data_IF_316940730269
#
_entry.id   IF_316940730269
#
_cell.length_a   1.000
_cell.length_b   1.000
_cell.length_c   1.000
_cell.angle_alpha   90.00
_cell.angle_beta   90.00
_cell.angle_gamma   90.00
#
_symmetry.space_group_name_H-M   'P 1'
#
loop_
_entity.id
_entity.type
_entity.pdbx_description
1 polymer ?
#
# COMPACT_ATOMS: atom_id res chain seq x y z
N UNK A 1 -0.81 -5.49 -12.52
CA UNK A 1 -1.55 -6.28 -11.50
C UNK A 1 -2.96 -5.57 -11.27
N UNK A 2 -4.32 -5.89 -11.07
CA UNK A 2 -5.78 -4.98 -11.13
C UNK A 2 -5.47 -5.31 -9.49
N UNK A 3 -5.33 -3.86 -8.93
CA UNK A 3 -5.95 -4.16 -7.19
C UNK A 3 -7.55 -3.82 -7.31
N UNK A 4 -7.82 -5.06 -6.64
CA UNK A 4 -9.10 -4.83 -6.82
C UNK A 4 -9.72 -5.60 -5.35
N UNK A 5 -9.01 -5.63 -4.03
CA UNK A 5 -9.14 -5.83 -2.58
C UNK A 5 -7.64 -5.26 -1.81
N UNK A 6 -8.33 -5.16 -0.46
CA UNK A 6 -7.11 -5.02 0.94
C UNK A 6 -5.99 -5.63 0.74
N UNK A 7 -6.16 -6.92 0.44
CA UNK A 7 -4.66 -7.74 0.53
C UNK A 7 -3.54 -7.56 -0.70
N UNK A 8 -4.07 -6.99 -1.69
CA UNK A 8 -3.04 -6.40 -3.59
C UNK A 8 -2.27 -4.95 -2.45
N UNK A 9 -3.15 -4.37 -2.33
CA UNK A 9 -2.32 -3.27 -1.82
C UNK A 9 -1.83 -3.40 -0.59
N UNK A 10 -1.87 -4.66 0.59
CA UNK A 10 -0.79 -5.12 1.37
C UNK A 10 0.20 -5.76 0.35
N UNK A 11 0.01 -6.43 -0.51
CA UNK A 11 1.48 -7.30 -1.11
C UNK A 11 2.16 -6.30 -1.76
N UNK A 12 1.46 -5.37 -2.47
CA UNK A 12 2.18 -4.04 -3.40
C UNK A 12 2.90 -3.36 -2.23
N UNK A 13 2.55 -2.63 -0.90
CA UNK A 13 3.17 -2.04 -0.37
C UNK A 13 4.54 -2.41 0.07
N UNK A 14 4.16 -3.96 0.41
CA UNK A 14 5.14 -4.90 0.67
C UNK A 14 6.62 -4.94 -0.55
N UNK A 15 6.37 -4.84 -1.98
CA UNK A 15 6.78 -4.93 -2.76
C UNK A 15 7.45 -3.71 -2.60
N UNK A 16 7.20 -2.33 -2.81
CA UNK A 16 7.75 -0.91 -2.84
C UNK A 16 8.59 -1.24 -1.47
N UNK A 17 8.32 -1.79 -0.54
CA UNK A 17 9.18 -1.21 0.39
C UNK A 17 10.49 -1.64 0.63
N UNK A 18 10.62 -3.12 -0.08
CA UNK A 18 11.67 -4.28 -0.42
C UNK A 18 12.54 -4.07 -1.47
N UNK A 19 11.63 -3.22 -2.82
CA UNK A 19 12.40 -2.66 -3.97
C UNK A 19 13.04 -1.07 -3.40
N UNK A 20 12.41 -0.65 -2.29
CA UNK A 20 13.61 0.44 -2.14
C UNK A 20 14.26 0.12 -1.17
N UNK A 21 14.16 -1.01 -0.53
CA UNK A 21 15.39 -1.40 1.15
C UNK A 21 16.53 -2.19 -0.33
N UNK A 22 16.09 -2.19 -1.41
CA UNK A 22 17.25 -2.98 -2.26
C UNK A 22 17.53 -2.23 -3.24
N UNK A 23 17.52 -0.93 -3.15
CA UNK A 23 17.66 0.21 -3.99
C UNK A 23 17.44 0.23 -5.23
N UNK A 24 16.43 -0.85 -5.53
CA UNK A 24 16.03 -0.44 -7.07
C UNK A 24 15.29 0.32 -7.54
N UNK A 25 14.50 0.83 -6.25
CA UNK A 25 13.90 2.15 -6.64
C UNK A 25 13.82 3.06 -5.56
N UNK A 26 14.09 4.64 -5.94
CA UNK A 26 14.28 6.01 -5.74
C UNK A 26 13.11 6.53 -4.26
N UNK A 27 13.46 7.38 -3.08
CA UNK A 27 12.93 7.84 -2.17
C UNK A 27 11.32 8.09 -2.95
N UNK A 28 11.79 8.74 -4.30
CA UNK A 28 10.58 9.80 -4.97
C UNK A 28 9.44 8.62 -5.44
N UNK A 29 9.95 7.90 -6.02
CA UNK A 29 9.23 6.38 -6.70
C UNK A 29 8.86 5.78 -5.91
N UNK A 30 9.46 5.89 -3.91
CA UNK A 30 8.75 5.10 -3.45
C UNK A 30 7.25 6.26 -2.60
N UNK A 31 7.72 7.65 -2.86
CA UNK A 31 6.43 8.40 -2.15
C UNK A 31 5.46 8.31 -3.40
N UNK A 32 5.87 8.29 -4.81
CA UNK A 32 4.60 7.99 -5.75
C UNK A 32 3.90 7.03 -5.61
N UNK A 33 4.34 5.65 -5.78
CA UNK A 33 3.84 4.71 -5.73
C UNK A 33 3.34 4.76 -3.95
N UNK A 34 3.33 4.89 -2.71
CA UNK A 34 2.62 4.95 -1.70
C UNK A 34 1.39 6.19 -1.37
N UNK A 35 1.37 7.03 -1.93
CA UNK A 35 0.34 8.20 -2.97
C UNK A 35 -1.05 6.87 -3.62
N UNK A 36 -0.38 6.36 -4.37
CA UNK A 36 -1.42 5.69 -5.23
C UNK A 36 -1.84 4.59 -4.60
N UNK A 37 -1.04 4.16 -3.92
CA UNK A 37 -1.72 2.77 -3.24
C UNK A 37 -2.84 3.57 -1.62
N UNK A 38 -2.32 4.68 -1.53
CA UNK A 38 -3.34 5.12 -0.15
C UNK A 38 -4.19 5.68 -0.26
N UNK A 39 -4.55 6.27 -1.94
CA UNK A 39 -5.35 6.47 -2.93
C UNK A 39 -6.44 4.99 -2.88
N UNK A 40 -5.58 4.24 -3.76
CA UNK A 40 -6.73 2.61 -3.91
C UNK A 40 -6.99 2.04 -2.81
N UNK A 41 -6.41 2.25 -1.32
CA UNK A 41 -6.93 1.61 -0.13
C UNK A 41 -7.90 2.20 0.53
N UNK A 42 -8.02 3.62 0.22
CA UNK A 42 -9.34 4.33 0.72
C UNK A 42 -10.63 4.26 -0.08
N UNK A 43 -10.25 4.22 -1.57
CA UNK A 43 -11.34 3.89 -2.72
C UNK A 43 -12.52 2.33 -1.98
N UNK A 44 -11.21 1.48 -1.89
CA UNK A 44 -11.39 -0.10 -1.35
C UNK A 44 -11.99 -0.13 0.03
N UNK A 45 -11.51 1.32 0.85
CA UNK A 45 -12.55 1.31 2.45
C UNK A 45 -13.70 1.16 2.48
N UNK A 46 -14.31 2.39 1.15
CA UNK A 46 -15.61 2.43 1.14
C UNK A 46 -16.49 1.03 0.72
N UNK A 47 -16.03 0.57 -0.06
CA UNK A 47 -16.61 -0.83 0.09
C UNK A 47 -16.37 -2.50 1.09
N UNK A 48 -15.82 -2.01 1.92
CA UNK A 48 -14.65 -3.08 2.88
C UNK A 48 -15.46 -3.90 3.50
N UNK A 49 -16.99 -3.44 3.77
CA UNK A 49 -17.54 -4.76 4.18
C UNK A 49 -18.13 -5.93 3.51
N UNK A 50 -17.79 -5.60 2.08
CA UNK A 50 -17.85 -6.79 1.28
C UNK A 50 -16.47 -7.34 0.88
N UNK A 51 -15.68 -7.24 0.95
CA UNK A 51 -14.05 -7.70 0.55
C UNK A 51 -13.84 -8.91 2.29
N UNK A 52 -13.90 -9.85 1.19
CA UNK A 52 -13.63 -11.14 2.86
C UNK A 52 -11.62 -10.71 2.71
N UNK A 53 -11.05 -9.93 2.58
CA UNK A 53 -9.61 -9.58 3.46
C UNK A 53 -9.78 -8.35 3.90
N UNK A 54 -10.77 -7.86 4.27
CA UNK A 54 -11.03 -6.57 4.96
C UNK A 54 -10.51 -6.59 6.08
N UNK A 55 -10.42 -7.96 6.68
CA UNK A 55 -9.70 -7.70 8.60
C UNK A 55 -8.03 -7.72 8.28
N UNK A 56 -7.65 -7.15 6.65
CA UNK A 56 -5.93 -6.77 7.08
C UNK A 56 -6.10 -5.20 6.40
N UNK A 57 -6.98 -4.28 7.11
CA UNK A 57 -7.08 -3.31 6.77
C UNK A 57 -6.22 -2.23 7.62
N UNK A 58 -6.32 -2.94 8.73
CA UNK A 58 -5.32 -2.02 9.93
C UNK A 58 -4.01 -2.11 9.24
N UNK A 59 -3.28 -4.03 9.51
CA UNK A 59 -2.17 -3.75 8.73
C UNK A 59 -1.55 -2.94 7.44
N UNK A 60 -2.78 -3.36 6.54
CA UNK A 60 -2.64 -2.38 4.99
C UNK A 60 -1.78 -1.06 5.53
N UNK A 61 -2.81 -0.21 6.49
CA UNK A 61 -2.96 1.04 6.60
C UNK A 61 -1.46 1.42 7.40
N UNK A 62 -0.90 0.58 8.94
CA UNK A 62 0.58 0.85 8.78
C UNK A 62 1.40 0.37 8.23
N UNK A 63 0.91 -0.25 7.30
CA UNK A 63 2.09 -0.63 5.92
C UNK A 63 2.13 0.55 5.13
N UNK A 64 1.08 1.38 5.08
CA UNK A 64 1.21 2.95 3.83
C UNK A 64 2.33 3.75 4.79
N UNK A 65 1.76 3.72 6.13
CA UNK A 65 2.28 4.89 7.36
C UNK A 65 3.99 4.32 6.98
N UNK A 66 4.23 3.47 7.28
CA UNK A 66 5.50 3.44 7.14
C UNK A 66 6.22 3.42 5.72
N UNK A 67 5.23 3.47 4.37
CA UNK A 67 6.17 4.13 3.20
C UNK A 67 6.14 5.02 3.37
N UNK A 68 5.27 6.03 4.26
CA UNK A 68 5.01 7.62 4.19
C UNK A 68 6.46 8.05 5.28
N UNK A 69 6.53 7.01 6.30
CA UNK A 69 8.05 7.66 6.65
C UNK A 69 8.89 7.67 6.07
N UNK A 70 9.35 6.84 5.31
CA UNK A 70 10.18 6.00 5.17
C UNK A 70 10.70 7.29 3.16
N UNK A 71 9.54 7.38 3.15
CA UNK A 71 9.60 8.72 1.69
C UNK A 71 9.79 10.33 1.86
N UNK A 72 8.82 10.39 3.15
CA UNK A 72 9.58 11.55 3.73
C UNK A 72 10.98 12.16 4.19
#
# INVERSE_FOLDING_TARGET
>A
MKIQKIADVKKEAHKAITQFQTGKITKLDLYAKGVDLTHLFNDLMDSAASDPTSYLAKDTAELLHVIKHLSC
#
